data_IF_492134344539
#
_entry.id   IF_492134344539
#
_cell.length_a   1.000
_cell.length_b   1.000
_cell.length_c   1.000
_cell.angle_alpha   90.00
_cell.angle_beta   90.00
_cell.angle_gamma   90.00
#
_symmetry.space_group_name_H-M   'P 1'
#
loop_
_entity.id
_entity.type
_entity.pdbx_description
1 polymer ?
#
# COMPACT_ATOMS: atom_id res chain seq x y z
N UNK A 1 -4.34 4.41 -4.85
CA UNK A 1 -3.89 5.66 -4.72
C UNK A 1 -3.87 6.64 -6.34
N UNK A 2 -2.80 6.09 -6.74
CA UNK A 2 -2.60 6.75 -7.90
C UNK A 2 -3.33 6.92 -8.82
N UNK A 3 -4.25 5.84 -9.59
CA UNK A 3 -5.26 5.43 -10.17
C UNK A 3 -6.66 6.56 -10.04
N UNK A 4 -6.96 6.76 -8.94
CA UNK A 4 -8.10 7.81 -8.54
C UNK A 4 -7.76 8.80 -8.90
N UNK A 5 -6.60 9.20 -8.02
CA UNK A 5 -5.96 10.30 -8.46
C UNK A 5 -5.61 11.28 -10.00
N UNK A 6 -5.16 9.88 -11.02
CA UNK A 6 -5.12 10.28 -12.39
C UNK A 6 -6.65 10.48 -12.89
N UNK A 7 -7.81 9.35 -11.86
CA UNK A 7 -9.09 9.86 -12.95
C UNK A 7 -9.67 11.00 -12.63
N UNK A 8 -9.32 12.09 -11.49
CA UNK A 8 -9.25 12.79 -11.05
C UNK A 8 -8.66 13.99 -11.73
N UNK A 9 -7.44 13.84 -12.05
CA UNK A 9 -6.53 14.40 -13.18
C UNK A 9 -6.69 14.65 -14.74
N UNK A 10 -7.69 13.46 -15.18
CA UNK A 10 -8.40 13.22 -16.81
C UNK A 10 -9.71 13.28 -16.71
N UNK A 11 -10.97 13.79 -15.38
CA UNK A 11 -11.82 14.11 -15.27
C UNK A 11 -12.60 12.62 -16.23
N UNK A 12 -12.02 11.66 -15.97
CA UNK A 12 -12.73 10.44 -16.02
C UNK A 12 -13.24 9.87 -15.27
N UNK A 13 -14.13 8.82 -16.11
CA UNK A 13 -15.06 7.81 -14.83
C UNK A 13 -13.86 6.39 -14.43
N UNK A 14 -13.74 6.52 -12.84
CA UNK A 14 -13.10 5.56 -12.51
C UNK A 14 -13.91 4.13 -12.54
N UNK A 15 -12.65 3.27 -12.73
CA UNK A 15 -12.56 1.55 -12.98
C UNK A 15 -11.98 1.44 -11.83
N UNK A 16 -12.76 0.53 -10.84
CA UNK A 16 -11.30 -0.11 -9.60
C UNK A 16 -11.23 -1.26 -10.01
N UNK A 17 -9.98 -1.74 -9.97
CA UNK A 17 -9.95 -3.31 -10.08
C UNK A 17 -10.01 -4.08 -9.09
N UNK A 18 -10.31 -5.24 -8.88
CA UNK A 18 -10.37 -6.36 -7.59
C UNK A 18 -8.72 -6.21 -6.97
N UNK A 19 -8.56 -6.51 -5.65
CA UNK A 19 -7.15 -6.82 -5.38
C UNK A 19 -6.62 -8.23 -5.64
N UNK A 20 -5.79 -8.25 -6.01
CA UNK A 20 -4.86 -9.67 -6.19
C UNK A 20 -4.56 -10.34 -5.04
N UNK A 21 -4.35 -11.43 -5.02
CA UNK A 21 -3.55 -11.88 -3.81
C UNK A 21 -1.91 -12.13 -4.30
N UNK A 22 -1.28 -11.56 -4.72
CA UNK A 22 0.12 -11.85 -4.94
C UNK A 22 0.80 -11.85 -4.26
N UNK A 23 0.58 -11.33 -2.96
CA UNK A 23 1.64 -11.62 -1.75
C UNK A 23 1.03 -12.96 -0.58
N UNK A 24 -0.14 -13.57 -1.17
CA UNK A 24 -0.41 -14.71 -0.21
C UNK A 24 0.27 -15.75 -0.06
N UNK A 25 1.58 -15.63 0.29
CA UNK A 25 2.45 -17.08 0.00
C UNK A 25 2.60 -17.77 1.08
N UNK A 26 1.26 -18.38 1.63
CA UNK A 26 1.01 -19.50 2.72
C UNK A 26 -0.20 -19.97 2.57
N UNK A 27 -1.42 -20.00 1.78
CA UNK A 27 -2.61 -20.79 1.44
C UNK A 27 -1.70 -21.76 1.64
N UNK A 28 -2.39 -23.20 2.06
CA UNK A 28 -2.31 -24.57 1.51
C UNK A 28 -2.34 -24.37 0.08
N UNK A 29 -1.96 -25.17 -0.65
CA UNK A 29 -1.96 -25.45 -2.16
C UNK A 29 -3.34 -25.47 -2.65
N UNK A 30 -3.73 -26.02 -1.89
CA UNK A 30 -5.35 -26.21 -2.44
C UNK A 30 -6.37 -24.60 -1.86
N UNK A 31 -5.85 -24.09 -1.28
CA UNK A 31 -6.43 -22.98 -1.50
C UNK A 31 -6.72 -21.91 -2.60
N UNK A 32 -7.88 -22.08 -2.96
CA UNK A 32 -7.72 -20.66 -4.32
C UNK A 32 -7.91 -19.30 -3.68
N UNK A 33 -6.95 -18.49 -3.41
CA UNK A 33 -7.25 -17.19 -2.61
C UNK A 33 -8.13 -16.54 -3.91
N UNK A 34 -9.17 -16.56 -3.50
CA UNK A 34 -10.18 -15.53 -4.55
C UNK A 34 -9.85 -14.17 -4.64
N UNK A 35 -10.37 -13.41 -5.61
CA UNK A 35 -9.39 -11.89 -5.88
C UNK A 35 -10.63 -11.12 -4.60
N UNK A 36 -10.54 -10.17 -3.72
CA UNK A 36 -11.39 -9.41 -3.20
C UNK A 36 -12.00 -7.83 -3.75
N UNK A 37 -12.88 -7.78 -3.66
CA UNK A 37 -13.24 -6.16 -4.72
C UNK A 37 -12.38 -5.36 -3.99
N UNK A 38 -12.73 -3.98 -4.47
CA UNK A 38 -12.57 -2.77 -3.72
C UNK A 38 -13.56 -2.22 -2.92
N UNK A 39 -14.37 -2.79 -2.92
CA UNK A 39 -15.99 -1.97 -2.09
C UNK A 39 -15.99 -3.33 -0.89
N UNK A 40 -15.47 -4.13 -0.64
CA UNK A 40 -15.45 -5.49 0.28
C UNK A 40 -14.52 -4.64 1.26
N UNK A 41 -13.38 -3.86 0.47
CA UNK A 41 -11.91 -3.68 1.60
C UNK A 41 -13.05 -2.29 1.87
N UNK A 42 -13.08 -1.43 0.86
CA UNK A 42 -13.23 0.05 1.27
C UNK A 42 -14.68 0.57 1.29
N UNK A 43 -15.34 1.74 1.65
CA UNK A 43 -15.98 2.10 1.70
C UNK A 43 -16.84 3.36 0.39
N UNK A 44 -17.24 2.22 -0.95
CA UNK A 44 -17.37 3.04 -2.26
C UNK A 44 -18.38 4.59 -2.22
N UNK A 45 -18.73 4.04 -1.57
CA UNK A 45 -19.97 5.32 -1.21
C UNK A 45 -20.12 6.41 -1.01
N UNK A 46 -19.18 6.07 0.37
CA UNK A 46 -18.47 7.34 1.21
C UNK A 46 -17.71 8.13 0.03
N UNK A 47 -16.82 7.42 -0.70
CA UNK A 47 -15.45 7.79 -1.59
C UNK A 47 -16.17 8.47 -2.87
N UNK A 48 -16.83 8.32 -2.89
CA UNK A 48 -17.61 8.65 -4.28
C UNK A 48 -17.96 10.35 -3.65
N UNK A 49 -18.77 9.99 -2.95
CA UNK A 49 -19.55 11.27 -2.19
C UNK A 49 -18.27 12.27 -1.89
N UNK A 50 -17.38 11.84 -1.23
CA UNK A 50 -16.06 12.56 -0.97
C UNK A 50 -15.36 13.06 -1.81
N UNK A 51 -15.24 12.36 -2.79
CA UNK A 51 -14.67 12.31 -4.52
C UNK A 51 -15.67 13.85 -5.09
N UNK A 52 -16.70 13.40 -4.67
CA UNK A 52 -17.90 14.04 -6.10
C UNK A 52 -17.45 13.43 -7.53
N UNK A 53 -17.04 12.15 -7.22
CA UNK A 53 -16.64 11.97 -9.11
C UNK A 53 -17.43 10.32 -8.82
N UNK A 54 -18.38 9.47 -9.71
CA UNK A 54 -18.95 8.50 -10.13
C UNK A 54 -17.42 7.63 -10.02
N UNK A 55 -17.75 6.48 -9.18
CA UNK A 55 -16.53 5.55 -9.20
C UNK A 55 -17.80 4.07 -9.31
N UNK A 56 -17.01 3.18 -10.34
CA UNK A 56 -17.29 1.94 -10.72
C UNK A 56 -16.23 0.91 -10.47
N UNK A 57 -16.59 0.06 -9.90
CA UNK A 57 -15.89 -1.54 -9.49
C UNK A 57 -15.68 -2.37 -11.27
N UNK A 58 -14.89 -2.58 -11.57
CA UNK A 58 -14.69 -3.82 -12.86
C UNK A 58 -16.15 -4.80 -12.89
N UNK A 59 -16.69 -5.11 -11.70
CA UNK A 59 -17.90 -6.00 -11.73
C UNK A 59 -18.78 -5.59 -12.09
N UNK A 60 -19.08 -4.28 -12.25
CA UNK A 60 -20.29 -3.21 -12.79
C UNK A 60 -19.90 -3.08 -14.16
N UNK A 61 -19.09 -3.03 -14.76
CA UNK A 61 -18.38 -3.09 -16.45
C UNK A 61 -18.94 -4.15 -17.44
N UNK A 62 -17.77 -5.46 -16.52
CA UNK A 62 -18.02 -6.86 -17.06
C UNK A 62 -18.54 -7.70 -16.22
N UNK A 63 -19.74 -8.23 -16.62
CA UNK A 63 -20.13 -9.66 -16.04
C UNK A 63 -19.13 -10.77 -15.67
N UNK A 64 -18.76 -11.07 -14.47
CA UNK A 64 -17.93 -12.29 -13.87
C UNK A 64 -17.55 -13.38 -14.67
N UNK A 65 -19.29 -13.64 -15.28
CA UNK A 65 -19.26 -15.11 -15.70
C UNK A 65 -18.97 -15.17 -17.21
N UNK A 66 -18.65 -13.48 -17.90
CA UNK A 66 -18.42 -13.55 -19.56
C UNK A 66 -17.65 -14.61 -20.06
N UNK A 67 -17.73 -15.29 -20.33
CA UNK A 67 -16.60 -16.05 -21.77
C UNK A 67 -15.88 -15.63 -22.44
N UNK A 68 -16.91 -13.75 -23.05
CA UNK A 68 -15.93 -13.65 -23.60
C UNK A 68 -15.18 -12.48 -23.76
N UNK A 69 -14.23 -12.69 -24.75
CA UNK A 69 -12.26 -12.24 -24.39
C UNK A 69 -12.71 -10.99 -25.09
N UNK A 70 -12.57 -9.92 -24.37
CA UNK A 70 -12.14 -8.38 -24.28
C UNK A 70 -11.10 -8.03 -25.09
N UNK A 71 -11.07 -6.91 -26.01
CA UNK A 71 -9.46 -6.46 -26.23
C UNK A 71 -9.43 -5.01 -26.09
N UNK A 72 -8.52 -4.67 -25.17
CA UNK A 72 -8.14 -3.55 -24.35
C UNK A 72 -6.47 -3.35 -24.75
N UNK A 73 -6.97 -1.72 -25.25
CA UNK A 73 -4.58 -1.61 -25.61
C UNK A 73 -4.59 -0.80 -24.64
N UNK A 74 -4.11 -1.05 -23.54
CA UNK A 74 -2.75 -0.07 -22.27
C UNK A 74 -1.76 0.45 -22.69
N UNK A 75 -1.22 1.71 -21.86
CA UNK A 75 0.02 2.20 -22.02
C UNK A 75 0.77 1.12 -20.95
N UNK A 76 2.36 1.02 -21.55
CA UNK A 76 2.99 0.52 -20.70
C UNK A 76 3.74 1.34 -19.34
N UNK A 77 3.40 1.50 -18.86
CA UNK A 77 4.34 2.23 -17.93
C UNK A 77 5.50 1.48 -16.65
N UNK A 78 5.30 0.14 -16.63
CA UNK A 78 6.52 -0.48 -16.44
C UNK A 78 8.01 -0.81 -16.98
N UNK A 79 7.55 -0.58 -18.44
CA UNK A 79 8.95 -0.94 -18.99
C UNK A 79 10.03 0.70 -18.66
N UNK A 80 8.80 2.06 -18.52
CA UNK A 80 9.91 3.33 -18.15
C UNK A 80 10.36 2.55 -16.95
N UNK A 81 9.82 1.96 -16.13
CA UNK A 81 10.56 1.79 -14.48
C UNK A 81 11.63 1.40 -14.59
N UNK A 82 11.62 -0.46 -15.14
CA UNK A 82 12.28 -1.05 -15.41
C UNK A 82 12.94 -1.38 -16.66
N UNK A 83 14.40 -0.40 -16.10
CA UNK A 83 15.63 -0.41 -17.16
C UNK A 83 15.85 -2.35 -18.00
N UNK A 84 15.55 -3.48 -17.07
CA UNK A 84 15.79 -4.65 -17.69
C UNK A 84 15.03 -5.17 -17.98
N UNK A 85 13.61 -4.66 -17.95
CA UNK A 85 12.39 -5.38 -18.37
C UNK A 85 11.37 -4.91 -20.09
N UNK A 86 11.83 -6.33 -20.68
CA UNK A 86 11.53 -6.42 -22.22
C UNK A 86 10.11 -6.25 -22.19
N UNK A 87 9.20 -5.74 -21.27
CA UNK A 87 7.72 -6.17 -21.48
C UNK A 87 6.91 -5.64 -20.50
N UNK A 88 5.48 -4.90 -20.17
CA UNK A 88 4.44 -4.89 -19.02
C UNK A 88 4.75 -5.64 -18.30
N UNK A 89 4.56 -5.32 -17.19
CA UNK A 89 4.20 -5.97 -15.73
C UNK A 89 3.31 -7.09 -15.83
N UNK A 90 3.67 -8.53 -15.48
CA UNK A 90 3.08 -9.46 -15.35
C UNK A 90 2.15 -9.13 -14.91
N UNK A 91 0.62 -9.36 -15.00
CA UNK A 91 -0.53 -10.06 -13.97
C UNK A 91 -1.81 -10.92 -14.36
N UNK A 92 -1.74 -11.74 -13.48
CA UNK A 92 -3.06 -12.54 -14.04
C UNK A 92 -4.48 -12.02 -14.19
N UNK A 93 -4.29 -10.64 -13.02
CA UNK A 93 -6.08 -9.93 -13.35
C UNK A 93 -6.38 -9.88 -14.98
N UNK A 94 -5.69 -9.47 -16.15
CA UNK A 94 -6.58 -10.05 -17.77
C UNK A 94 -7.04 -10.63 -17.85
N UNK A 95 -6.12 -11.83 -17.56
CA UNK A 95 -6.42 -13.18 -17.84
C UNK A 95 -7.90 -13.78 -16.93
N UNK A 96 -8.47 -13.49 -15.94
CA UNK A 96 -8.96 -13.60 -14.92
C UNK A 96 -10.07 -12.87 -15.51
N UNK A 97 -10.17 -11.68 -16.30
CA UNK A 97 -11.08 -10.59 -15.71
C UNK A 97 -11.51 -10.82 -17.65
N UNK A 98 -10.73 -12.18 -18.39
CA UNK A 98 -11.07 -12.25 -20.22
C UNK A 98 -10.61 -11.37 -20.83
N UNK A 99 -9.71 -10.57 -20.38
CA UNK A 99 -9.34 -9.21 -21.54
C UNK A 99 -8.01 -9.56 -21.76
N UNK A 100 -8.34 -9.70 -23.56
CA UNK A 100 -7.02 -9.56 -24.05
C UNK A 100 -6.29 -7.88 -24.12
N UNK A 101 -5.29 -8.48 -22.92
CA UNK A 101 -4.71 -7.13 -22.71
C UNK A 101 -3.30 -7.35 -23.46
N UNK A 102 -2.80 -5.78 -24.12
CA UNK A 102 -1.96 -5.57 -24.24
C UNK A 102 -0.97 -4.00 -24.56
N UNK A 103 0.18 -4.33 -23.95
CA UNK A 103 0.79 -2.51 -23.92
C UNK A 103 1.27 -1.93 -24.81
N UNK A 104 1.33 -0.54 -25.53
CA UNK A 104 2.37 -0.47 -26.51
C UNK A 104 3.88 -0.05 -25.72
N UNK A 105 5.04 -0.65 -26.88
CA UNK A 105 6.84 -0.19 -26.54
C UNK A 105 6.33 1.50 -25.98
N UNK A 106 7.53 1.34 -24.94
CA UNK A 106 7.50 2.93 -24.11
C UNK A 106 7.73 3.98 -25.05
N UNK A 107 7.21 5.35 -25.11
CA UNK A 107 7.84 6.48 -25.38
C UNK A 107 7.76 7.67 -24.59
N UNK A 108 7.27 7.14 -22.84
CA UNK A 108 7.21 8.38 -21.60
C UNK A 108 9.13 8.12 -21.50
N UNK A 109 9.78 9.08 -21.66
CA UNK A 109 10.93 9.33 -20.65
C UNK A 109 10.98 9.20 -19.65
N UNK A 110 11.70 8.12 -18.87
CA UNK A 110 12.22 8.43 -17.54
C UNK A 110 12.47 9.17 -16.95
N UNK A 111 12.05 10.28 -16.03
CA UNK A 111 12.52 11.00 -15.87
C UNK A 111 14.14 10.81 -14.83
N UNK A 112 15.11 10.69 -15.78
CA UNK A 112 16.03 10.50 -15.68
C UNK A 112 16.47 11.91 -14.96
N UNK A 113 16.45 11.72 -13.86
CA UNK A 113 17.09 13.38 -13.25
C UNK A 113 18.68 13.32 -13.39
N UNK A 114 18.89 14.26 -14.41
CA UNK A 114 20.37 14.62 -14.81
C UNK A 114 20.32 15.59 -14.02
N UNK A 115 20.47 15.35 -12.43
CA UNK A 115 20.88 16.48 -11.26
C UNK A 115 22.37 15.88 -11.15
N UNK A 116 23.20 15.59 -11.97
CA UNK A 116 24.54 15.53 -11.95
C UNK A 116 25.22 14.57 -10.66
N UNK A 117 24.37 13.22 -10.46
CA UNK A 117 25.13 12.13 -9.68
C UNK A 117 24.73 10.77 -10.29
N UNK A 118 25.89 10.21 -10.29
CA UNK A 118 26.09 9.23 -11.73
C UNK A 118 25.05 8.11 -10.95
N UNK A 119 24.17 7.43 -11.78
CA UNK A 119 23.99 6.05 -12.23
C UNK A 119 23.24 5.23 -10.78
N UNK A 120 22.26 5.12 -10.33
CA UNK A 120 21.32 4.10 -10.25
C UNK A 120 20.30 4.01 -8.95
N UNK A 121 19.05 3.75 -9.18
CA UNK A 121 18.37 3.06 -8.01
C UNK A 121 17.15 4.06 -7.62
N UNK A 122 16.09 5.23 -8.57
CA UNK A 122 14.65 5.31 -8.11
C UNK A 122 14.00 4.94 -9.49
N UNK A 123 13.18 4.03 -9.27
CA UNK A 123 12.45 3.72 -10.78
C UNK A 123 11.14 3.95 -10.84
N UNK A 124 10.82 5.21 -10.94
CA UNK A 124 9.74 6.19 -11.06
C UNK A 124 9.15 6.74 -12.36
N UNK A 125 7.77 6.47 -12.51
CA UNK A 125 7.16 7.58 -13.66
C UNK A 125 6.35 9.04 -13.50
N UNK A 126 6.96 9.99 -13.68
CA UNK A 126 6.08 11.01 -13.51
C UNK A 126 5.06 10.87 -14.08
N UNK A 127 3.70 11.33 -12.69
CA UNK A 127 2.34 11.65 -13.35
C UNK A 127 1.88 12.25 -14.01
N UNK A 128 2.36 13.50 -14.41
CA UNK A 128 2.24 14.61 -15.16
C UNK A 128 2.37 13.85 -16.55
N UNK A 129 3.54 13.27 -16.68
CA UNK A 129 3.59 12.25 -18.18
C UNK A 129 2.79 11.19 -18.24
N UNK A 130 2.23 10.66 -17.20
CA UNK A 130 2.00 9.43 -17.11
C UNK A 130 -0.33 10.21 -17.51
N UNK A 131 -0.37 11.05 -16.94
CA UNK A 131 -1.86 12.23 -17.81
C UNK A 131 -1.50 12.55 -18.74
N UNK A 132 -0.48 13.26 -19.24
CA UNK A 132 -0.54 13.79 -20.68
C UNK A 132 -1.05 12.46 -21.68
N UNK A 133 -0.64 11.12 -21.11
CA UNK A 133 -1.21 9.73 -22.43
C UNK A 133 -2.45 10.07 -22.27
N UNK A 134 -3.50 10.19 -21.23
CA UNK A 134 -4.73 10.67 -21.47
C UNK A 134 -5.27 11.73 -22.69
N UNK A 135 -4.74 12.47 -23.36
CA UNK A 135 -5.04 13.29 -24.23
C UNK A 135 -4.86 13.40 -25.82
N UNK A 136 -5.76 13.65 -26.34
CA UNK A 136 -5.69 13.41 -28.05
C UNK A 136 -4.27 13.33 -28.43
N UNK A 137 -3.71 14.73 -27.97
CA UNK A 137 -2.10 15.47 -28.57
C UNK A 137 -0.85 14.16 -28.14
N UNK A 138 -1.00 14.55 -26.56
CA UNK A 138 -0.24 13.66 -26.19
C UNK A 138 -0.13 12.15 -26.96
N UNK A 139 -0.94 11.61 -26.51
CA UNK A 139 -1.57 9.87 -27.12
C UNK A 139 -1.06 10.20 -28.49
N UNK A 140 -1.57 10.54 -29.73
CA UNK A 140 -1.50 10.83 -31.11
C UNK A 140 0.51 10.59 -31.00
N UNK A 141 0.97 11.70 -30.85
CA UNK A 141 2.90 12.07 -30.60
C UNK A 141 3.23 10.58 -29.75
N UNK A 142 2.61 9.75 -29.12
CA UNK A 142 3.40 8.58 -28.53
C UNK A 142 2.56 7.24 -29.22
N UNK A 143 1.57 7.24 -30.08
CA UNK A 143 1.39 5.98 -30.64
C UNK A 143 2.84 5.59 -31.13
N UNK A 144 2.52 3.86 -30.67
CA UNK A 144 3.88 3.34 -31.20
C UNK A 144 2.87 1.51 -31.47
N UNK A 145 3.84 0.93 -32.57
CA UNK A 145 3.37 -0.09 -32.89
C UNK A 145 3.21 -1.18 -31.84
N UNK A 146 1.99 -1.47 -31.07
CA UNK A 146 1.79 -2.62 -29.92
C UNK A 146 2.03 -3.79 -30.15
N UNK A 147 2.38 -4.69 -28.95
CA UNK A 147 2.81 -5.78 -29.41
C UNK A 147 1.64 -7.06 -29.86
N UNK A 148 1.39 -8.37 -29.84
CA UNK A 148 0.86 -8.93 -30.39
C UNK A 148 0.02 -9.19 -29.17
N UNK A 149 -1.13 -9.56 -28.60
CA UNK A 149 -2.02 -10.62 -27.50
C UNK A 149 -1.46 -11.83 -27.39
N UNK A 150 -1.21 -12.12 -26.17
CA UNK A 150 -0.75 -13.53 -26.59
C UNK A 150 -2.33 -14.32 -26.94
N UNK A 151 -3.65 -13.71 -26.15
CA UNK A 151 -4.50 -14.57 -26.50
C UNK A 151 -5.58 -14.59 -27.38
N UNK A 152 -5.73 -13.60 -27.94
CA UNK A 152 -5.95 -13.39 -29.39
C UNK A 152 -5.34 -13.39 -31.41
N UNK A 153 -3.65 -12.96 -30.90
CA UNK A 153 -2.33 -12.67 -31.71
C UNK A 153 -3.25 -11.16 -31.92
N UNK A 154 -4.19 -10.42 -31.53
CA UNK A 154 -4.37 -8.86 -32.13
C UNK A 154 -3.30 -7.82 -31.30
N UNK A 155 -3.56 -6.97 -32.29
CA UNK A 155 -2.50 -5.84 -31.85
C UNK A 155 -3.65 -4.36 -31.97
N UNK A 156 -3.78 -3.31 -30.74
CA UNK A 156 -4.13 -2.54 -30.39
C UNK A 156 -3.82 -1.12 -30.20
N UNK A 157 -3.65 -0.18 -30.40
CA UNK A 157 -3.52 1.11 -29.72
C UNK A 157 -3.96 1.19 -28.59
N UNK A 158 -3.70 1.81 -27.45
CA UNK A 158 -4.41 2.17 -26.69
C UNK A 158 -5.64 3.11 -26.41
N UNK A 159 -7.05 2.35 -25.98
CA UNK A 159 -8.13 2.97 -26.67
C UNK A 159 -8.40 4.61 -26.07
N UNK A 160 -8.99 4.92 -26.58
CA UNK A 160 -9.84 6.27 -26.44
C UNK A 160 -10.63 6.42 -26.05
N UNK A 161 -11.30 5.62 -25.65
CA UNK A 161 -13.10 6.12 -24.70
C UNK A 161 -12.17 5.59 -23.52
N UNK A 162 -12.12 4.30 -22.96
CA UNK A 162 -11.22 3.46 -21.94
C UNK A 162 -9.86 3.56 -21.48
N UNK A 163 -9.35 4.60 -20.70
CA UNK A 163 -7.79 4.76 -19.98
C UNK A 163 -6.99 3.67 -19.16
N UNK A 164 -6.21 2.88 -19.76
CA UNK A 164 -5.93 1.86 -19.17
C UNK A 164 -4.20 1.99 -19.10
N UNK A 165 -3.43 1.50 -18.09
CA UNK A 165 -2.44 1.71 -17.62
C UNK A 165 -1.97 0.46 -17.24
N UNK A 166 -1.10 -0.32 -17.32
CA UNK A 166 -0.81 -1.74 -16.89
C UNK A 166 -0.15 -1.53 -15.28
N UNK A 167 0.29 -0.70 -15.02
CA UNK A 167 1.13 -0.52 -13.36
C UNK A 167 1.10 1.03 -13.21
N UNK A 168 0.65 0.82 -12.02
CA UNK A 168 0.67 2.82 -11.44
C UNK A 168 1.18 2.68 -10.01
N UNK A 169 1.69 1.41 -9.43
CA UNK A 169 2.58 1.63 -8.49
C UNK A 169 3.84 2.53 -8.26
N UNK A 170 4.73 2.38 -9.10
CA UNK A 170 5.79 3.50 -9.48
C UNK A 170 5.62 4.72 -9.98
N UNK A 171 4.49 5.50 -9.76
CA UNK A 171 4.38 6.76 -10.65
C UNK A 171 4.23 7.95 -9.31
N UNK A 172 4.92 9.18 -9.49
CA UNK A 172 5.40 10.09 -8.59
C UNK A 172 4.83 11.07 -9.09
N UNK A 173 4.52 12.19 -7.90
CA UNK A 173 4.10 13.55 -8.62
C UNK A 173 5.50 14.74 -8.79
N UNK A 174 6.52 14.27 -8.68
CA UNK A 174 7.52 15.45 -8.63
C UNK A 174 8.93 14.50 -9.43
N UNK A 175 9.55 15.11 -10.27
CA UNK A 175 10.54 14.83 -11.39
C UNK A 175 11.67 14.84 -10.24
N UNK A 176 11.87 15.56 -9.04
CA UNK A 176 13.08 15.92 -8.24
C UNK A 176 13.42 15.15 -6.78
N UNK A 177 12.31 14.22 -6.73
CA UNK A 177 12.57 13.05 -5.34
C UNK A 177 13.61 12.41 -6.41
N UNK A 178 14.85 11.40 -6.12
CA UNK A 178 15.38 10.60 -6.02
C UNK A 178 14.97 9.38 -5.50
N UNK A 179 13.59 9.72 -4.82
CA UNK A 179 13.05 8.80 -3.64
C UNK A 179 11.64 8.01 -4.55
N UNK A 180 11.49 8.32 -5.56
CA UNK A 180 10.33 8.01 -6.39
C UNK A 180 8.70 8.32 -5.39
N UNK A 181 9.05 7.94 -4.37
CA UNK A 181 7.15 7.67 -3.18
C UNK A 181 6.73 9.05 -2.29
N UNK A 182 6.26 9.85 -2.69
CA UNK A 182 5.68 10.68 -1.96
C UNK A 182 5.09 11.11 -1.00
N UNK A 183 4.01 9.65 -0.68
CA UNK A 183 3.08 9.53 0.35
C UNK A 183 3.27 9.69 1.62
N UNK A 184 4.61 9.65 1.90
CA UNK A 184 5.12 10.06 3.24
C UNK A 184 5.16 11.36 3.80
N UNK A 185 5.05 12.24 2.48
CA UNK A 185 5.23 13.59 2.67
C UNK A 185 4.09 14.31 2.57
N UNK A 186 3.74 15.30 3.56
CA UNK A 186 2.59 16.18 3.65
C UNK A 186 1.81 17.40 2.35
N UNK A 187 3.06 17.14 1.55
CA UNK A 187 2.75 17.85 -0.15
C UNK A 187 1.99 16.69 -0.83
N UNK A 188 2.11 15.27 -0.41
CA UNK A 188 1.58 14.05 -1.24
C UNK A 188 0.06 14.49 -1.74
N UNK A 189 -0.18 15.06 -3.08
CA UNK A 189 -1.06 15.17 -3.45
C UNK A 189 -2.58 13.72 -3.48
N UNK A 190 -1.64 13.08 -4.23
CA UNK A 190 -2.16 11.46 -3.74
C UNK A 190 -3.36 11.32 -2.49
N UNK A 191 -2.17 11.28 -1.37
CA UNK A 191 -2.85 11.42 0.04
C UNK A 191 -3.69 12.18 0.28
N UNK A 192 -3.83 13.44 -0.02
CA UNK A 192 -4.22 14.66 0.51
C UNK A 192 -5.63 14.54 -0.23
N UNK A 193 -5.60 14.53 -1.47
CA UNK A 193 -6.99 14.63 -1.95
C UNK A 193 -7.68 12.75 -2.48
N UNK A 194 -7.11 12.38 -2.03
CA UNK A 194 -7.68 10.43 -2.18
C UNK A 194 -7.28 9.81 -1.03
N UNK A 195 -6.02 9.76 -0.82
CA UNK A 195 -5.97 8.61 0.45
C UNK A 195 -6.79 9.04 1.66
N UNK A 196 -6.67 10.10 2.14
CA UNK A 196 -7.57 10.66 3.43
C UNK A 196 -8.87 10.35 3.95
N UNK A 197 -9.74 9.69 2.50
CA UNK A 197 -11.31 9.67 1.97
C UNK A 197 -11.19 7.85 1.76
N UNK A 198 -9.86 7.24 1.73
CA UNK A 198 -10.19 5.84 1.52
C UNK A 198 -10.37 5.27 3.35
N UNK A 199 -11.66 5.30 4.06
CA UNK A 199 -12.23 4.91 4.81
C UNK A 199 -12.37 3.23 4.15
N UNK A 200 -12.42 2.36 5.66
CA UNK A 200 -12.94 1.34 5.47
C UNK A 200 -14.65 0.39 5.28
N UNK A 201 -14.46 -0.28 4.41
CA UNK A 201 -15.74 -1.01 4.49
C UNK A 201 -16.10 -1.22 6.02
N UNK A 202 -17.47 -0.84 5.87
CA UNK A 202 -18.63 -0.59 7.63
C UNK A 202 -18.19 -2.12 8.35
N UNK A 203 -18.71 -3.02 7.43
CA UNK A 203 -18.36 -4.50 7.48
C UNK A 203 -17.13 -4.83 8.52
N UNK A 204 -15.82 -4.63 7.54
CA UNK A 204 -14.55 -4.94 8.23
C UNK A 204 -14.18 -3.88 9.44
N UNK A 205 -14.94 -2.56 9.65
CA UNK A 205 -14.83 -1.72 10.90
C UNK A 205 -15.60 -2.36 11.95
N UNK A 206 -16.85 -2.62 11.60
CA UNK A 206 -17.45 -3.22 12.68
C UNK A 206 -16.27 -4.82 13.33
N UNK A 207 -16.45 -5.97 12.28
CA UNK A 207 -15.52 -6.88 12.85
C UNK A 207 -14.30 -6.32 13.62
N UNK A 208 -13.69 -5.60 13.15
CA UNK A 208 -12.57 -4.82 13.45
C UNK A 208 -12.47 -4.77 15.02
N UNK A 209 -13.73 -4.18 15.41
CA UNK A 209 -14.26 -3.63 16.75
C UNK A 209 -14.72 -4.77 17.62
N UNK A 210 -15.31 -5.83 16.84
CA UNK A 210 -15.05 -7.12 18.24
C UNK A 210 -13.81 -7.69 18.25
N UNK A 211 -12.84 -7.87 17.58
CA UNK A 211 -11.65 -8.40 17.93
C UNK A 211 -11.11 -7.42 19.29
N UNK A 212 -11.09 -6.01 18.98
CA UNK A 212 -10.33 -4.87 19.71
C UNK A 212 -11.41 -5.18 20.92
N UNK A 213 -12.82 -5.60 21.04
CA UNK A 213 -13.46 -5.75 22.44
C UNK A 213 -13.31 -7.16 23.24
N UNK A 214 -12.84 -8.06 22.21
CA UNK A 214 -12.33 -9.57 22.73
C UNK A 214 -11.10 -9.54 23.32
N UNK A 215 -10.21 -8.77 22.81
CA UNK A 215 -9.14 -8.83 23.34
C UNK A 215 -8.61 -8.34 24.22
N UNK A 216 -9.44 -6.81 24.47
CA UNK A 216 -9.73 -5.76 25.88
C UNK A 216 -10.58 -6.69 27.03
N UNK A 217 -11.36 -8.10 26.55
CA UNK A 217 -12.62 -8.54 27.37
C UNK A 217 -13.35 -7.28 27.87
N UNK A 218 -13.72 -6.62 26.77
CA UNK A 218 -14.96 -5.59 27.01
C UNK A 218 -16.47 -6.65 26.56
N UNK A 219 -17.68 -5.96 27.07
CA UNK A 219 -18.43 -6.66 26.29
C UNK A 219 -19.11 -5.95 25.00
N UNK A 220 -19.78 -6.39 24.17
CA UNK A 220 -20.45 -6.46 22.99
C UNK A 220 -20.97 -4.79 22.43
N UNK A 221 -21.46 -4.08 23.19
CA UNK A 221 -21.40 -2.75 23.69
C UNK A 221 -20.70 -1.80 23.98
N UNK A 222 -19.94 -2.16 24.79
CA UNK A 222 -18.53 -1.19 25.16
C UNK A 222 -17.97 -0.72 24.44
N UNK A 223 -17.55 0.91 24.92
CA UNK A 223 -16.48 1.59 24.30
C UNK A 223 -15.46 0.90 23.89
N UNK A 224 -14.59 0.95 22.98
CA UNK A 224 -13.05 0.87 22.92
C UNK A 224 -12.33 2.08 23.57
N UNK A 225 -11.69 1.57 24.89
CA UNK A 225 -10.79 2.61 25.00
C UNK A 225 -9.86 3.31 24.25
N UNK A 226 -9.11 4.56 24.17
CA UNK A 226 -8.02 4.87 23.48
C UNK A 226 -6.54 3.83 23.49
N UNK A 227 -6.49 3.79 22.31
CA UNK A 227 -5.27 2.50 22.33
C UNK A 227 -4.06 2.67 21.14
N UNK A 228 -2.73 2.14 21.68
CA UNK A 228 -1.85 2.62 20.43
C UNK A 228 -1.52 1.50 19.38
N UNK A 229 -1.13 1.60 18.61
CA UNK A 229 -0.94 0.41 17.44
C UNK A 229 0.26 -0.15 17.30
N UNK A 230 1.27 -0.86 17.17
CA UNK A 230 2.36 -1.29 16.93
C UNK A 230 2.44 -1.82 15.45
N UNK A 231 3.01 -1.95 14.65
CA UNK A 231 3.53 -3.18 13.33
C UNK A 231 4.60 -3.30 13.31
N UNK A 232 4.97 -4.37 12.94
CA UNK A 232 6.40 -4.53 13.05
C UNK A 232 6.54 -5.64 12.02
N UNK A 233 7.15 -5.31 10.98
CA UNK A 233 7.29 -6.12 9.79
C UNK A 233 8.87 -6.66 9.60
N UNK A 234 8.54 -8.20 9.78
CA UNK A 234 9.99 -8.90 10.40
C UNK A 234 9.78 -9.87 9.57
N UNK A 235 8.99 -10.61 9.11
CA UNK A 235 8.80 -11.65 8.37
C UNK A 235 9.95 -12.25 6.97
N UNK A 236 9.05 -11.35 6.12
CA UNK A 236 9.63 -10.23 4.60
C UNK A 236 10.78 -9.79 3.96
N UNK A 237 10.89 -9.22 5.39
CA UNK A 237 11.91 -7.83 5.02
C UNK A 237 13.45 -8.57 5.77
N UNK A 238 13.61 -9.88 5.98
CA UNK A 238 14.51 -10.46 6.68
C UNK A 238 15.78 -10.43 5.34
N UNK A 239 14.74 -10.57 4.37
CA UNK A 239 15.65 -11.31 2.98
C UNK A 239 16.54 -9.37 2.31
N UNK A 240 16.24 -8.37 2.88
CA UNK A 240 16.86 -7.01 3.02
C UNK A 240 17.78 -6.93 4.05
N UNK A 241 18.07 -7.95 5.02
CA UNK A 241 19.11 -7.51 5.56
C UNK A 241 20.65 -8.31 5.12
N UNK A 242 21.36 -6.83 5.58
CA UNK A 242 23.07 -7.69 4.76
C UNK A 242 23.28 -8.11 6.14
N UNK A 243 22.89 -7.95 7.04
CA UNK A 243 23.87 -8.13 8.95
C UNK A 243 22.90 -9.51 9.49
N UNK A 244 23.61 -10.05 10.74
CA UNK A 244 23.00 -10.71 11.44
C UNK A 244 21.59 -10.09 12.01
N UNK A 245 20.21 -11.36 11.69
CA UNK A 245 18.84 -10.66 11.64
C UNK A 245 18.89 -9.92 13.35
N UNK A 246 19.60 -10.29 14.37
CA UNK A 246 19.40 -9.93 15.50
C UNK A 246 20.07 -8.11 15.72
N UNK A 247 20.90 -8.35 14.60
CA UNK A 247 21.63 -6.82 14.50
C UNK A 247 20.88 -6.28 13.35
N UNK A 248 20.62 -6.54 12.50
CA UNK A 248 19.14 -5.50 11.26
C UNK A 248 17.93 -5.03 11.93
N UNK A 249 17.36 -6.07 12.83
CA UNK A 249 15.80 -5.65 13.45
C UNK A 249 16.21 -5.32 14.60
N UNK A 250 15.27 -4.14 14.71
CA UNK A 250 15.32 -3.16 16.02
C UNK A 250 15.07 -4.48 17.29
N UNK A 251 15.51 -4.33 18.38
CA UNK A 251 15.22 -4.21 19.75
C UNK A 251 13.95 -3.99 20.34
N UNK A 252 13.16 -5.03 21.02
CA UNK A 252 11.82 -4.45 21.41
C UNK A 252 11.85 -3.43 22.43
N UNK A 253 13.07 -3.38 23.00
CA UNK A 253 13.06 -1.71 23.87
C UNK A 253 13.01 -0.92 22.97
N UNK A 254 13.65 -0.64 22.09
CA UNK A 254 13.70 0.45 21.16
C UNK A 254 12.17 0.75 20.62
N UNK A 255 11.43 -0.40 20.24
CA UNK A 255 9.92 0.07 19.76
C UNK A 255 9.23 0.23 21.28
N UNK A 256 9.56 -0.07 22.29
CA UNK A 256 8.75 -0.22 23.82
C UNK A 256 8.67 1.74 24.18
N UNK A 257 10.24 2.39 23.98
CA UNK A 257 10.62 4.03 23.89
C UNK A 257 10.17 4.86 22.93
N UNK A 258 9.87 4.17 21.60
CA UNK A 258 8.60 5.02 20.94
C UNK A 258 7.33 4.84 21.15
N UNK A 259 6.94 3.68 21.66
CA UNK A 259 5.34 3.65 22.22
C UNK A 259 5.36 5.02 23.55
N UNK A 260 6.38 5.12 24.05
CA UNK A 260 6.52 5.64 25.18
C UNK A 260 6.28 7.43 24.55
N UNK A 261 7.05 7.53 23.84
CA UNK A 261 7.08 8.95 23.13
C UNK A 261 5.87 9.56 22.30
N UNK A 262 4.76 8.28 21.77
CA UNK A 262 3.42 8.15 21.56
C UNK A 262 2.75 8.42 23.15
N UNK A 263 2.92 7.65 23.92
CA UNK A 263 2.03 8.06 25.15
C UNK A 263 2.16 9.77 25.50
N UNK A 264 3.35 9.71 25.69
CA UNK A 264 3.76 11.40 26.12
C UNK A 264 3.45 12.42 25.19
N UNK A 265 3.36 12.22 24.05
CA UNK A 265 2.70 13.14 23.21
C UNK A 265 1.19 13.23 23.38
N UNK A 266 0.43 12.12 23.35
CA UNK A 266 -0.82 11.92 23.61
C UNK A 266 -1.37 12.70 24.48
N UNK A 267 -0.55 12.34 25.96
CA UNK A 267 -1.05 12.80 26.96
C UNK A 267 -1.00 14.13 27.23
N UNK A 268 0.10 14.83 26.48
CA UNK A 268 0.50 16.26 26.60
C UNK A 268 0.06 17.24 26.10
N UNK A 269 -0.19 16.74 24.68
CA UNK A 269 -0.89 17.80 23.40
C UNK A 269 -2.33 17.54 23.38
N UNK A 270 -2.78 16.21 23.46
CA UNK A 270 -4.01 15.89 23.75
C UNK A 270 -5.24 15.45 24.50
N UNK A 271 -4.43 15.50 25.78
CA UNK A 271 -4.88 14.83 27.52
C UNK A 271 -5.85 13.73 27.10
N UNK A 272 -5.29 12.59 26.08
CA UNK A 272 -5.44 11.34 25.58
C UNK A 272 -4.64 10.36 26.46
N UNK A 273 -4.89 9.33 27.56
CA UNK A 273 -4.72 8.52 28.16
C UNK A 273 -4.52 6.80 27.58
N UNK A 274 -3.89 6.55 26.72
CA UNK A 274 -3.86 5.49 26.02
C UNK A 274 -3.17 4.03 26.59
N UNK A 275 -3.79 3.40 27.38
CA UNK A 275 -3.41 2.46 28.27
C UNK A 275 -3.12 1.14 27.76
N UNK A 276 -3.52 0.84 26.44
CA UNK A 276 -3.69 -0.66 25.38
C UNK A 276 -2.87 -0.01 24.86
N UNK A 277 -1.68 -1.36 24.13
CA UNK A 277 -0.90 -1.22 22.79
C UNK A 277 -1.32 -2.44 22.46
N UNK A 278 -1.80 -2.39 21.28
CA UNK A 278 -1.95 -3.71 20.52
C UNK A 278 -0.42 -4.21 19.57
N UNK A 279 0.04 -5.10 19.35
CA UNK A 279 1.14 -5.39 18.24
C UNK A 279 0.46 -6.15 17.12
N UNK A 280 0.78 -5.74 15.92
CA UNK A 280 0.84 -6.63 14.96
C UNK A 280 2.56 -7.05 14.23
N UNK A 281 2.35 -8.25 13.52
CA UNK A 281 3.31 -8.58 13.28
C UNK A 281 3.04 -9.86 11.60
N UNK A 282 4.13 -9.60 11.34
CA UNK A 282 4.05 -11.27 10.23
C UNK A 282 5.40 -12.02 10.33
N UNK A 283 6.13 -11.97 11.67
CA UNK A 283 6.66 -13.22 13.10
C UNK A 283 5.96 -13.95 13.31
N UNK A 284 6.70 -15.12 13.05
CA UNK A 284 6.30 -16.31 13.65
C UNK A 284 7.04 -17.28 14.46
N UNK A 285 8.32 -16.78 14.80
CA UNK A 285 8.95 -16.95 16.10
C UNK A 285 8.68 -17.15 16.83
N UNK A 286 8.00 -18.07 17.92
CA UNK A 286 7.22 -18.14 19.83
C UNK A 286 8.30 -17.81 20.17
N UNK A 287 9.26 -17.69 20.73
CA UNK A 287 10.31 -16.90 21.54
C UNK A 287 10.34 -15.40 21.42
N UNK A 288 10.19 -14.59 20.31
CA UNK A 288 10.21 -13.64 20.14
C UNK A 288 8.67 -12.87 20.51
N UNK A 289 7.69 -13.92 20.16
CA UNK A 289 6.18 -13.33 20.63
C UNK A 289 6.75 -13.75 22.21
N UNK A 290 7.25 -14.25 22.70
CA UNK A 290 7.10 -14.79 24.36
C UNK A 290 7.57 -13.45 25.14
N UNK A 291 8.91 -12.57 24.66
CA UNK A 291 9.19 -11.30 24.67
C UNK A 291 8.52 -10.31 24.71
N UNK A 292 7.82 -10.40 23.81
CA UNK A 292 6.57 -9.13 23.01
C UNK A 292 5.56 -9.57 24.37
N UNK A 293 5.22 -10.52 24.85
CA UNK A 293 4.16 -10.85 25.71
C UNK A 293 4.76 -10.45 27.26
N UNK A 294 5.97 -10.08 27.89
CA UNK A 294 6.59 -9.48 29.03
C UNK A 294 6.00 -7.61 29.39
N UNK A 295 6.15 -6.93 27.75
CA UNK A 295 5.84 -5.48 27.67
C UNK A 295 4.37 -5.53 28.30
N UNK A 296 3.33 -6.68 28.17
CA UNK A 296 2.26 -6.46 28.39
C UNK A 296 1.34 -5.85 27.22
N UNK A 297 1.90 -6.13 25.86
CA UNK A 297 1.05 -5.48 24.78
C UNK A 297 0.30 -6.83 24.03
N UNK A 298 -0.82 -6.26 23.86
CA UNK A 298 -1.73 -7.40 23.34
C UNK A 298 -1.88 -7.67 21.83
N UNK A 299 -2.06 -8.78 21.67
CA UNK A 299 -1.63 -9.36 19.99
C UNK A 299 -3.40 -9.87 19.70
N UNK A 300 -3.60 -9.71 18.29
CA UNK A 300 -5.04 -9.92 17.99
C UNK A 300 -4.77 -11.77 17.52
N UNK A 301 -6.06 -12.57 17.97
CA UNK A 301 -6.18 -13.71 18.03
C UNK A 301 -6.88 -14.23 16.55
N UNK A 302 -6.04 -14.10 15.33
CA UNK A 302 -6.42 -14.65 14.44
C UNK A 302 -7.13 -16.07 14.25
N UNK A 303 -7.02 -17.19 15.08
CA UNK A 303 -7.23 -18.77 15.08
C UNK A 303 -8.42 -19.22 14.41
N UNK A 304 -9.56 -18.54 14.47
CA UNK A 304 -10.68 -18.51 13.56
C UNK A 304 -11.15 -17.46 12.78
N UNK A 305 -10.30 -16.71 12.45
CA UNK A 305 -10.41 -15.59 11.46
C UNK A 305 -10.58 -16.17 9.91
N UNK A 306 -10.07 -16.62 9.20
CA UNK A 306 -9.84 -17.29 7.96
C UNK A 306 -11.34 -18.43 7.97
N UNK A 307 -11.68 -19.34 8.75
CA UNK A 307 -12.54 -20.10 8.55
C UNK A 307 -14.13 -19.28 8.15
N UNK A 308 -14.01 -18.78 9.18
CA UNK A 308 -15.30 -17.38 9.39
C UNK A 308 -15.53 -16.33 8.38
N UNK A 309 -14.38 -15.12 7.69
CA UNK A 309 -14.35 -14.45 7.27
C UNK A 309 -13.62 -14.69 5.66
N UNK A 310 -12.97 -15.67 5.55
CA UNK A 310 -12.05 -15.76 4.57
C UNK A 310 -10.66 -15.14 4.42
N UNK A 311 -9.78 -15.27 3.56
CA UNK A 311 -7.96 -15.74 3.78
C UNK A 311 -8.06 -14.15 3.79
N UNK A 312 -8.45 -13.41 3.10
CA UNK A 312 -8.24 -11.91 3.40
C UNK A 312 -8.57 -11.21 4.67
N UNK A 313 -9.31 -11.61 5.41
CA UNK A 313 -10.22 -10.71 6.39
C UNK A 313 -9.17 -10.60 7.52
N UNK A 314 -7.83 -11.83 7.91
CA UNK A 314 -6.62 -10.94 8.88
C UNK A 314 -5.88 -9.68 8.87
N UNK A 315 -4.99 -9.92 7.77
CA UNK A 315 -4.90 -8.43 7.21
C UNK A 315 -5.90 -7.40 7.12
N UNK A 316 -6.88 -7.51 6.57
CA UNK A 316 -7.39 -6.06 6.74
C UNK A 316 -8.02 -5.79 8.03
N UNK A 317 -8.50 -7.11 8.80
CA UNK A 317 -8.88 -6.75 10.10
C UNK A 317 -7.71 -5.88 11.09
N UNK A 318 -6.43 -6.64 10.88
CA UNK A 318 -5.40 -5.88 11.43
C UNK A 318 -4.98 -4.62 11.35
N UNK A 319 -4.73 -4.31 9.49
CA UNK A 319 -4.21 -2.98 9.05
C UNK A 319 -6.17 -1.52 9.63
N UNK A 320 -7.50 -2.19 9.74
CA UNK A 320 -8.25 -1.40 10.61
C UNK A 320 -8.00 -1.02 11.97
N UNK A 321 -7.27 -2.24 12.44
CA UNK A 321 -7.13 -2.04 13.92
C UNK A 321 -6.23 -1.00 14.00
N UNK A 322 -4.81 -1.51 12.90
CA UNK A 322 -4.23 -0.65 13.57
C UNK A 322 -4.30 1.14 13.14
N UNK A 323 -5.33 0.95 12.01
CA UNK A 323 -5.77 2.70 11.43
C UNK A 323 -6.65 3.31 12.27
N UNK A 324 -7.34 2.81 13.13
CA UNK A 324 -8.06 3.35 14.32
C UNK A 324 -7.17 3.83 15.66
N UNK A 325 -6.41 3.38 15.72
CA UNK A 325 -5.60 3.38 17.11
C UNK A 325 -5.37 5.45 17.23
N UNK A 326 -5.37 5.96 18.46
CA UNK A 326 -5.11 6.95 18.85
C UNK A 326 -4.15 7.11 18.57
N UNK A 327 -2.50 6.43 18.49
CA UNK A 327 -1.19 6.44 18.17
C UNK A 327 -0.57 5.13 17.23
N UNK A 328 0.54 5.29 17.17
CA UNK A 328 0.71 3.96 16.24
C UNK A 328 2.47 3.99 15.76
N UNK A 329 3.21 3.06 15.98
CA UNK A 329 4.36 2.83 15.66
C UNK A 329 4.51 1.97 14.69
N UNK A 330 5.43 2.45 13.85
CA UNK A 330 5.22 1.39 12.53
C UNK A 330 6.87 1.20 12.01
N UNK A 331 7.04 0.16 11.44
CA UNK A 331 8.45 -0.32 10.83
C UNK A 331 8.75 0.73 9.85
N UNK A 332 9.68 1.11 9.87
CA UNK A 332 10.48 2.09 8.19
C UNK A 332 10.56 1.35 7.24
N UNK A 333 9.64 2.23 5.66
CA UNK A 333 10.47 1.35 4.75
C UNK A 333 9.02 0.46 4.50
N UNK A 334 8.11 0.28 5.37
CA UNK A 334 6.81 -0.49 5.34
C UNK A 334 5.59 0.00 5.39
N UNK A 335 5.22 -0.19 3.62
CA UNK A 335 3.78 0.80 2.74
C UNK A 335 2.98 0.24 3.91
N UNK A 336 2.56 -0.99 4.62
CA UNK A 336 1.36 -1.10 5.44
C UNK A 336 1.77 0.30 6.39
N UNK A 337 3.02 0.13 7.02
CA UNK A 337 3.13 1.52 8.19
C UNK A 337 3.09 2.77 7.56
N UNK A 338 3.50 2.71 6.55
CA UNK A 338 3.29 4.18 6.11
C UNK A 338 2.07 4.86 5.66
N UNK A 339 0.91 3.83 5.22
CA UNK A 339 -0.38 3.79 4.89
C UNK A 339 -1.19 4.26 6.46
N UNK A 340 -0.90 3.50 7.16
CA UNK A 340 -1.15 3.09 8.81
C UNK A 340 -0.87 4.58 9.22
N UNK A 341 0.14 5.31 9.54
CA UNK A 341 0.74 6.15 10.09
C UNK A 341 -0.40 7.27 9.61
N UNK A 342 -0.59 7.42 8.05
CA UNK A 342 -1.09 8.24 7.52
C UNK A 342 -2.17 8.48 7.85
N UNK A 343 -3.44 7.13 8.17
CA UNK A 343 -4.63 7.07 8.39
C UNK A 343 -4.66 7.32 9.74
N UNK A 344 -3.81 7.26 11.07
CA UNK A 344 -3.96 7.52 12.37
C UNK A 344 -3.93 9.31 12.50
N UNK A 345 -2.97 9.76 11.58
CA UNK A 345 -2.45 10.92 11.64
C UNK A 345 -4.12 11.67 11.66
N UNK A 346 -4.41 11.41 10.21
CA UNK A 346 -5.50 12.31 9.42
C UNK A 346 -7.18 12.08 9.67
N UNK A 347 -7.09 11.05 10.31
CA UNK A 347 -8.36 9.92 10.73
C UNK A 347 -9.27 10.60 12.30
N UNK A 348 -8.05 10.84 13.18
CA UNK A 348 -8.30 10.52 14.64
C UNK A 348 -7.07 11.65 14.92
N UNK A 349 -7.08 12.18 14.49
CA UNK A 349 -5.05 13.27 14.63
C UNK A 349 -4.62 12.98 15.74
N UNK A 350 -4.17 11.63 15.36
CA UNK A 350 -3.30 10.21 16.33
C UNK A 350 -1.97 10.82 15.91
N UNK A 351 -1.08 10.38 17.04
CA UNK A 351 0.59 10.59 17.40
C UNK A 351 1.40 9.71 17.06
N UNK A 352 2.18 9.39 16.01
CA UNK A 352 2.69 8.70 15.41
C UNK A 352 4.74 8.80 15.00
N UNK A 353 5.18 7.02 15.81
CA UNK A 353 6.42 7.45 15.32
C UNK A 353 7.08 6.02 14.59
N UNK A 354 7.77 6.14 13.65
CA UNK A 354 8.98 5.09 13.23
C UNK A 354 9.80 4.34 13.69
N UNK A 355 10.42 3.16 13.62
CA UNK A 355 11.50 2.71 13.74
C UNK A 355 11.96 2.16 12.83
N UNK A 356 13.46 2.80 12.82
CA UNK A 356 14.18 2.19 11.92
C UNK A 356 15.18 1.11 12.40
N UNK A 357 15.30 0.53 10.61
CA UNK A 357 16.42 -0.86 10.80
C UNK A 357 17.08 -0.75 9.73
N UNK A 358 17.72 -1.99 9.61
CA UNK A 358 18.85 -2.78 8.51
C UNK A 358 20.47 -2.59 8.58
N UNK A 359 20.37 -1.45 9.80
CA UNK A 359 21.82 -1.70 10.67
C UNK A 359 21.90 -1.61 12.25
N UNK A 360 22.98 -1.68 12.74
CA UNK A 360 23.42 -1.52 14.44
C UNK A 360 23.33 0.33 14.66
N UNK A 361 22.53 0.43 15.71
CA UNK A 361 22.12 1.49 15.90
C UNK A 361 21.17 2.42 14.67
N UNK A 362 20.87 1.69 14.10
CA UNK A 362 19.58 2.72 13.24
C UNK A 362 18.63 3.42 13.65
N UNK A 363 18.05 2.90 14.79
CA UNK A 363 17.06 3.65 15.59
C UNK A 363 17.87 4.16 16.87
N UNK A 364 18.99 4.64 16.87
CA UNK A 364 19.77 5.34 17.97
C UNK A 364 19.53 7.07 17.81
N UNK A 365 18.85 7.52 18.63
CA UNK A 365 18.85 9.00 18.69
C UNK A 365 20.41 9.88 19.16
N UNK A 366 20.69 9.95 17.70
CA UNK A 366 21.75 10.79 18.05
C UNK A 366 20.74 12.29 17.42
N UNK A 367 20.81 13.41 18.46
CA UNK A 367 20.35 14.38 18.43
C UNK A 367 19.87 15.29 17.65
N UNK A 368 19.68 14.85 16.21
CA UNK A 368 19.23 15.74 15.04
C UNK A 368 17.65 15.53 14.53
N UNK A 369 17.08 16.29 14.28
CA UNK A 369 15.86 16.03 14.27
C UNK A 369 15.32 15.13 12.92
N UNK A 370 14.73 14.40 13.09
CA UNK A 370 14.67 12.99 11.80
C UNK A 370 13.89 13.57 10.85
N UNK A 371 14.19 14.26 10.07
CA UNK A 371 14.11 14.98 8.57
C UNK A 371 15.21 14.47 7.90
N UNK A 372 16.43 14.33 8.13
CA UNK A 372 17.10 14.21 6.85
C UNK A 372 17.86 12.88 6.51
N UNK A 373 17.57 11.55 6.20
CA UNK A 373 18.88 10.97 5.71
C UNK A 373 17.92 9.65 5.08
N UNK A 374 17.13 9.46 4.31
CA UNK A 374 17.18 8.62 3.22
C UNK A 374 17.15 8.13 1.55
N UNK A 375 18.52 8.86 1.51
CA UNK A 375 18.70 9.03 -0.16
C UNK A 375 19.56 7.14 -0.98
N UNK A 376 19.84 6.44 0.24
CA UNK A 376 20.88 5.41 0.10
C UNK A 376 20.51 3.87 -0.48
N UNK A 377 18.66 3.61 0.50
CA UNK A 377 18.53 2.44 0.53
C UNK A 377 17.01 2.21 -0.04
N UNK A 378 16.68 3.10 -1.04
CA UNK A 378 15.47 2.38 -1.63
C UNK A 378 15.31 1.72 -3.01
N UNK A 379 17.01 1.91 -3.30
CA UNK A 379 18.12 0.64 -4.29
C UNK A 379 17.76 -0.57 -3.74
N UNK A 380 17.46 -0.83 -2.51
CA UNK A 380 16.95 -2.02 -1.75
C UNK A 380 16.13 -2.83 -1.91
N UNK A 381 15.16 -1.99 -2.16
CA UNK A 381 13.16 -2.27 -1.93
C UNK A 381 13.14 -2.57 -3.43
N UNK A 382 13.93 -1.98 -4.69
CA UNK A 382 13.44 -2.54 -5.85
C UNK A 382 14.25 -3.60 -6.55
N UNK A 383 15.58 -4.38 -5.21
CA UNK A 383 16.01 -5.24 -5.61
C UNK A 383 15.11 -6.58 -4.95
N UNK A 384 14.44 -6.45 -3.85
CA UNK A 384 13.24 -7.44 -3.98
C UNK A 384 12.59 -7.78 -4.40
N UNK A 385 11.40 -6.57 -5.11
CA UNK A 385 10.99 -6.72 -6.06
C UNK A 385 11.05 -7.62 -7.78
N UNK A 386 12.69 -7.75 -7.62
CA UNK A 386 13.28 -8.03 -9.01
C UNK A 386 13.16 -9.54 -8.23
#
# INVERSE_FOLDING_TARGET
LNLIYLAILTERVLILPAFNPSHFSGGSPDTEVVDTTFGEVFNVPRLAKELRMPILEWWQVKDRKSTTVDSLGCWNVWQAVMEHSSGPQYSATPGKLNIAQRSTDHPIQQTTTNVGYERRNCCSVCLRETMALAFPEQRNRNLRTPSNSPLLGLSLPPNEQLLCFDNLYYTANTNNNPQGFEFERDYSTAWRLVGKHLHWNPRIEEIARGYLRRTFGLGVDATIPPYITIHVRHGDLKGACHIPLDECFVPLSAIARRVDEVKEELQRLKNITAAHVILTSDETNITWWEEVAAYRWYHINHSATVPTYGVWDPVLIDTAIQSEGKGFVGTDRSTVSLITARRVKEWHDGAVRSVKWGKVGADDHQGRSDIDHFANSLTEICRIFE
#
